data_IF_062129872258
#
_entry.id   IF_062129872258
#
_cell.length_a   1.000
_cell.length_b   1.000
_cell.length_c   1.000
_cell.angle_alpha   90.00
_cell.angle_beta   90.00
_cell.angle_gamma   90.00
#
_symmetry.space_group_name_H-M   'P 1'
#
loop_
_entity.id
_entity.type
_entity.pdbx_description
1 polymer ?
#
# COMPACT_ATOMS: atom_id res chain seq x y z
N UNK A 1 -11.39 -86.40 -13.21
CA UNK A 1 -10.51 -87.27 -12.20
C UNK A 1 -9.29 -86.46 -11.74
N UNK A 2 -9.14 -86.43 -9.99
CA UNK A 2 -8.28 -86.59 -9.28
C UNK A 2 -7.03 -85.35 -9.53
N UNK A 3 -7.07 -84.16 -8.18
CA UNK A 3 -6.51 -84.11 -7.20
C UNK A 3 -5.29 -83.34 -7.05
N UNK A 4 -5.30 -82.36 -6.29
CA UNK A 4 -4.89 -81.91 -4.62
C UNK A 4 -3.24 -82.46 -4.54
N UNK A 5 -2.52 -81.40 -3.95
CA UNK A 5 -2.25 -81.41 -2.78
C UNK A 5 -1.20 -79.81 -2.84
N UNK A 6 -1.29 -78.79 -2.09
CA UNK A 6 -1.40 -78.71 -0.74
C UNK A 6 0.16 -79.03 -0.19
N UNK A 7 0.73 -77.84 -0.42
CA UNK A 7 1.83 -77.68 0.97
C UNK A 7 1.97 -75.64 1.07
N UNK A 8 0.86 -75.91 2.33
CA UNK A 8 1.24 -74.46 2.99
C UNK A 8 2.60 -74.70 3.74
N UNK A 9 3.64 -73.17 3.46
CA UNK A 9 4.53 -72.69 4.01
C UNK A 9 4.26 -71.08 4.52
N UNK A 10 4.90 -70.69 5.10
CA UNK A 10 4.98 -69.27 5.71
C UNK A 10 4.58 -68.10 5.59
N UNK A 11 4.06 -67.35 6.55
CA UNK A 11 3.68 -66.07 6.52
C UNK A 11 5.11 -65.52 6.43
N UNK A 12 5.36 -64.79 5.66
CA UNK A 12 6.09 -63.30 5.18
C UNK A 12 5.52 -62.08 5.16
N UNK A 13 4.91 -61.22 6.36
CA UNK A 13 4.93 -59.82 6.33
C UNK A 13 5.67 -58.94 5.59
N UNK A 14 5.17 -59.51 4.51
CA UNK A 14 5.80 -57.69 3.50
C UNK A 14 4.62 -57.12 3.33
N UNK A 15 3.86 -56.06 4.52
CA UNK A 15 3.18 -55.12 3.81
C UNK A 15 3.47 -54.02 2.70
N UNK A 16 2.94 -53.96 1.79
CA UNK A 16 2.99 -53.10 0.89
C UNK A 16 1.59 -52.20 0.35
N UNK A 17 1.35 -51.42 2.18
CA UNK A 17 0.48 -50.41 1.63
C UNK A 17 0.30 -49.71 0.45
N UNK A 18 -0.54 -49.94 -0.57
CA UNK A 18 -0.91 -49.28 -1.94
C UNK A 18 -1.73 -47.44 -1.40
N UNK A 19 -1.11 -47.00 -1.11
CA UNK A 19 -1.30 -45.51 -0.40
C UNK A 19 -2.09 -45.28 -1.83
N UNK A 20 -2.76 -44.73 -2.55
CA UNK A 20 -3.71 -43.98 -2.77
C UNK A 20 -3.44 -42.40 -2.45
N UNK A 21 -2.72 -41.63 -3.18
CA UNK A 21 -2.26 -40.43 -3.09
C UNK A 21 -3.42 -39.22 -3.71
N UNK A 22 -4.49 -39.15 -3.19
CA UNK A 22 -4.83 -37.90 -3.64
C UNK A 22 -3.97 -36.74 -3.40
N UNK A 23 -3.94 -36.31 -4.82
CA UNK A 23 -2.70 -35.16 -5.79
C UNK A 23 -4.17 -33.83 -5.07
N UNK A 24 -3.94 -33.41 -4.30
CA UNK A 24 -4.79 -31.88 -3.95
C UNK A 24 -4.30 -30.98 -5.31
N UNK A 25 -5.22 -30.37 -6.35
CA UNK A 25 -5.18 -29.51 -7.06
C UNK A 25 -4.62 -28.14 -6.24
N UNK A 26 -3.90 -27.66 -6.01
CA UNK A 26 -3.47 -26.25 -5.51
C UNK A 26 -4.77 -25.37 -6.38
N UNK A 27 -5.28 -24.60 -5.40
CA UNK A 27 -6.29 -23.70 -6.08
C UNK A 27 -4.62 -22.24 -6.25
N UNK A 28 -4.89 -22.16 -7.74
CA UNK A 28 -4.03 -21.25 -8.15
C UNK A 28 -5.02 -19.88 -7.83
N UNK A 29 -4.48 -19.20 -6.62
CA UNK A 29 -4.94 -18.28 -6.34
C UNK A 29 -4.69 -17.28 -7.72
N UNK A 30 -5.45 -17.45 -8.73
CA UNK A 30 -5.26 -16.55 -9.48
C UNK A 30 -5.75 -14.50 -8.75
N UNK A 31 -4.59 -14.21 -9.05
CA UNK A 31 -4.59 -12.64 -8.69
C UNK A 31 -5.21 -12.22 -9.80
N UNK A 32 -5.89 -11.43 -9.48
CA UNK A 32 -7.15 -10.87 -10.72
C UNK A 32 -6.07 -9.75 -11.11
N UNK A 33 -5.84 -9.60 -12.56
CA UNK A 33 -4.71 -8.87 -12.74
C UNK A 33 -5.40 -7.11 -12.56
N UNK A 34 -4.47 -6.63 -11.88
CA UNK A 34 -4.89 -5.16 -11.83
C UNK A 34 -5.18 -4.04 -12.70
N UNK A 35 -6.49 -3.62 -12.79
CA UNK A 35 -7.04 -2.87 -13.34
C UNK A 35 -7.55 -1.62 -12.43
N UNK A 36 -7.13 -0.04 -13.46
CA UNK A 36 -7.42 0.92 -13.09
C UNK A 36 -8.13 1.63 -14.16
N UNK A 37 -9.30 2.43 -14.19
CA UNK A 37 -9.65 3.14 -15.08
C UNK A 37 -9.55 4.42 -14.60
N UNK A 38 -9.40 5.43 -15.70
CA UNK A 38 -9.38 7.09 -15.56
C UNK A 38 -10.03 7.94 -16.64
N UNK A 39 -10.83 8.69 -15.95
CA UNK A 39 -11.92 9.69 -17.26
C UNK A 39 -11.22 10.77 -17.28
N UNK A 40 -11.76 11.30 -18.36
CA UNK A 40 -11.12 12.77 -18.58
C UNK A 40 -12.22 13.94 -18.29
N UNK A 41 -13.09 13.83 -17.55
CA UNK A 41 -14.03 14.25 -16.33
C UNK A 41 -14.26 13.86 -14.58
N UNK A 42 -14.70 14.88 -13.87
CA UNK A 42 -14.81 14.40 -12.71
C UNK A 42 -16.03 13.18 -12.98
N UNK A 43 -16.14 12.75 -11.59
CA UNK A 43 -17.43 11.66 -11.20
C UNK A 43 -17.49 10.88 -12.42
N UNK A 44 -16.12 10.21 -12.60
CA UNK A 44 -16.04 8.87 -13.78
C UNK A 44 -16.61 9.10 -15.39
N UNK A 45 -16.70 10.36 -15.97
CA UNK A 45 -17.47 10.42 -16.93
C UNK A 45 -16.38 11.60 -17.81
N UNK A 46 -17.22 11.32 -19.17
CA UNK A 46 -16.37 11.60 -20.41
C UNK A 46 -15.55 10.55 -20.89
N UNK A 47 -14.29 10.51 -21.66
CA UNK A 47 -13.66 9.63 -22.04
C UNK A 47 -12.72 8.65 -21.25
N UNK A 48 -12.49 7.68 -21.47
CA UNK A 48 -12.58 6.57 -19.97
C UNK A 48 -11.12 5.55 -21.18
N UNK A 49 -10.11 5.85 -19.83
CA UNK A 49 -8.70 4.42 -20.71
C UNK A 49 -8.84 3.92 -19.37
N UNK A 50 -8.69 2.67 -19.71
CA UNK A 50 -8.15 1.75 -18.72
C UNK A 50 -6.58 1.13 -18.63
N UNK A 51 -6.51 1.08 -17.67
CA UNK A 51 -4.52 0.61 -17.26
C UNK A 51 -4.81 -0.41 -16.38
N UNK A 52 -3.77 -1.43 -17.33
CA UNK A 52 -3.52 -2.64 -16.11
C UNK A 52 -1.82 -3.43 -16.11
N UNK A 53 -1.47 -2.34 -16.14
CA UNK A 53 0.17 -1.98 -15.46
C UNK A 53 0.65 -0.67 -15.75
N UNK A 54 2.09 -0.88 -15.54
CA UNK A 54 2.75 0.32 -15.32
C UNK A 54 2.67 1.52 -16.18
N UNK A 55 2.77 2.39 -16.19
CA UNK A 55 3.19 3.18 -17.61
C UNK A 55 3.92 5.06 -16.76
N UNK A 56 4.69 4.51 -17.34
CA UNK A 56 6.23 6.10 -16.80
C UNK A 56 5.78 7.62 -17.16
N UNK A 57 5.04 7.59 -18.88
CA UNK A 57 4.86 8.60 -19.09
C UNK A 57 3.32 8.33 -19.62
N UNK A 58 2.74 9.05 -19.11
CA UNK A 58 0.88 9.15 -19.43
C UNK A 58 0.67 10.31 -20.65
N UNK A 59 1.20 10.00 -22.13
CA UNK A 59 1.02 10.55 -23.19
C UNK A 59 -0.05 10.53 -23.78
N UNK A 60 -1.17 11.22 -22.88
CA UNK A 60 -2.60 11.77 -23.62
C UNK A 60 -2.89 12.89 -23.92
N UNK A 61 -4.04 13.66 -24.72
CA UNK A 61 -3.72 14.67 -25.15
C UNK A 61 -4.67 15.69 -24.48
N UNK A 62 -5.47 14.79 -23.27
CA UNK A 62 -6.18 15.46 -22.27
C UNK A 62 -5.86 15.13 -21.09
N UNK A 63 -5.52 15.50 -19.70
CA UNK A 63 -6.12 15.54 -18.66
C UNK A 63 -6.73 14.52 -18.04
N UNK A 64 -6.58 13.57 -17.35
CA UNK A 64 -7.37 13.14 -16.10
C UNK A 64 -8.04 13.62 -15.10
N UNK A 65 -9.51 13.89 -14.86
CA UNK A 65 -10.03 14.10 -13.70
C UNK A 65 -10.64 13.34 -12.90
N UNK A 66 -10.91 12.14 -13.16
CA UNK A 66 -11.39 10.90 -12.09
C UNK A 66 -10.33 9.99 -12.77
N UNK A 67 -10.78 8.91 -11.34
CA UNK A 67 -10.64 7.25 -11.14
C UNK A 67 -11.40 6.27 -10.90
N UNK A 68 -11.62 5.14 -11.26
CA UNK A 68 -11.69 4.06 -10.49
C UNK A 68 -10.97 2.92 -10.31
N UNK A 69 -10.49 2.69 -9.39
CA UNK A 69 -9.54 1.44 -9.10
C UNK A 69 -10.95 0.06 -9.24
N UNK A 70 -10.67 -0.69 -10.31
CA UNK A 70 -11.32 -1.72 -10.24
C UNK A 70 -10.58 -3.06 -9.34
N UNK A 71 -9.54 -3.37 -9.91
CA UNK A 71 -8.82 -4.23 -9.52
C UNK A 71 -7.46 -4.29 -8.81
N UNK A 72 -6.74 -5.03 -8.13
CA UNK A 72 -5.11 -4.56 -7.51
C UNK A 72 -5.30 -3.16 -6.54
N UNK A 73 -3.71 -2.90 -6.25
CA UNK A 73 -3.72 -1.39 -5.10
C UNK A 73 -2.77 -0.36 -6.52
N UNK A 74 -2.95 0.55 -6.74
CA UNK A 74 -2.41 1.39 -7.57
C UNK A 74 -1.71 2.93 -6.74
N UNK A 75 -0.46 2.90 -7.35
CA UNK A 75 0.28 4.59 -7.38
C UNK A 75 -0.21 5.31 -8.45
N UNK A 76 -0.73 6.43 -7.68
CA UNK A 76 -0.66 7.10 -9.14
C UNK A 76 -0.11 8.50 -8.65
N UNK A 77 0.75 8.88 -10.01
CA UNK A 77 1.93 9.92 -9.19
C UNK A 77 1.34 11.07 -10.10
N UNK A 78 2.19 12.40 -10.29
CA UNK A 78 1.93 13.48 -10.43
C UNK A 78 2.98 13.90 -11.70
N UNK A 79 4.33 13.61 -11.10
CA UNK A 79 5.03 13.33 -12.57
C UNK A 79 5.78 12.62 -13.18
N UNK A 80 6.07 12.78 -14.58
CA UNK A 80 6.87 11.26 -15.07
C UNK A 80 7.70 10.72 -14.23
N UNK A 81 7.90 9.20 -14.35
CA UNK A 81 8.79 8.07 -13.61
C UNK A 81 8.60 7.78 -12.39
N UNK A 82 6.84 7.93 -12.14
CA UNK A 82 6.68 7.78 -10.62
C UNK A 82 7.23 8.30 -9.62
N UNK A 83 7.30 10.05 -9.78
CA UNK A 83 7.61 11.04 -9.05
C UNK A 83 6.71 12.07 -8.96
N UNK A 84 7.20 13.08 -8.07
CA UNK A 84 6.47 13.96 -7.66
C UNK A 84 5.34 13.65 -6.18
N UNK A 85 4.30 14.38 -6.28
CA UNK A 85 3.23 13.74 -5.38
C UNK A 85 3.07 12.40 -5.90
N UNK A 86 2.63 11.53 -5.07
CA UNK A 86 2.07 10.06 -5.01
C UNK A 86 1.15 9.70 -4.27
N UNK A 87 0.11 8.94 -4.86
CA UNK A 87 -0.98 8.38 -3.57
C UNK A 87 -1.32 7.36 -4.03
N UNK A 88 -1.53 6.03 -3.07
CA UNK A 88 -1.50 4.87 -2.91
C UNK A 88 -3.35 4.66 -3.04
N UNK A 89 -3.93 3.86 -4.20
CA UNK A 89 -5.25 3.94 -4.13
C UNK A 89 -6.01 1.81 -3.80
N UNK A 90 -6.41 1.79 -3.03
CA UNK A 90 -6.84 0.01 -2.98
C UNK A 90 -7.93 -0.19 -4.00
N UNK A 91 -8.01 -1.21 -4.26
CA UNK A 91 -9.10 -1.94 -5.09
C UNK A 91 -10.67 -1.32 -4.55
N UNK A 92 -11.31 -0.85 -5.49
CA UNK A 92 -12.72 -0.71 -5.15
C UNK A 92 -13.04 1.00 -4.61
N UNK A 93 -11.61 1.29 -4.70
CA UNK A 93 -11.69 3.27 -4.28
C UNK A 93 -11.87 3.94 -5.69
N UNK A 94 -12.75 4.60 -5.31
CA UNK A 94 -13.61 5.98 -6.85
C UNK A 94 -13.07 7.18 -6.35
N UNK A 95 -12.30 7.97 -7.26
CA UNK A 95 -11.72 9.08 -7.23
C UNK A 95 -12.41 10.17 -8.06
N UNK A 96 -13.46 10.90 -7.36
CA UNK A 96 -14.43 11.73 -8.04
C UNK A 96 -13.52 13.08 -8.74
N UNK A 97 -12.50 13.50 -7.92
CA UNK A 97 -11.70 14.83 -8.42
C UNK A 97 -10.76 14.30 -8.38
N UNK A 98 -9.15 14.33 -8.74
CA UNK A 98 -7.79 14.30 -8.36
C UNK A 98 -7.22 15.58 -8.57
N UNK A 99 -8.23 16.69 -8.72
CA UNK A 99 -7.87 17.68 -8.43
C UNK A 99 -7.98 17.57 -6.81
N UNK A 100 -8.76 17.23 -6.27
CA UNK A 100 -9.20 17.63 -5.00
C UNK A 100 -8.08 16.89 -4.28
N UNK A 101 -7.61 15.68 -4.76
CA UNK A 101 -6.81 15.07 -3.85
C UNK A 101 -5.25 15.17 -3.88
N UNK A 102 -5.23 15.90 -5.08
CA UNK A 102 -3.48 16.38 -5.59
C UNK A 102 -3.56 17.75 -5.79
N UNK A 103 -4.52 18.20 -5.53
CA UNK A 103 -4.55 20.16 -5.52
C UNK A 103 -4.61 20.56 -6.94
N UNK A 104 -5.33 21.95 -6.96
CA UNK A 104 -5.81 22.34 -8.48
C UNK A 104 -5.30 22.17 -9.39
N UNK A 105 -3.73 22.59 -9.64
CA UNK A 105 -2.59 22.65 -10.80
C UNK A 105 -2.25 21.71 -11.26
N UNK A 106 -2.66 20.72 -10.37
CA UNK A 106 -1.61 19.75 -10.56
C UNK A 106 -2.37 18.67 -11.71
N UNK A 107 -1.50 17.48 -12.47
CA UNK A 107 -2.13 16.23 -13.07
C UNK A 107 -1.12 15.58 -12.88
N UNK A 108 -2.26 14.22 -13.10
CA UNK A 108 -1.38 12.87 -13.03
C UNK A 108 -0.54 12.50 -14.47
N UNK A 109 0.52 12.25 -14.51
CA UNK A 109 1.33 12.13 -15.24
C UNK A 109 2.16 10.38 -15.42
N UNK A 110 2.06 9.92 -14.19
CA UNK A 110 2.47 8.07 -14.11
C UNK A 110 1.92 7.77 -13.38
N UNK A 111 1.41 6.14 -13.50
CA UNK A 111 0.95 5.18 -12.60
C UNK A 111 1.42 3.84 -12.53
N UNK A 112 1.24 2.87 -11.77
CA UNK A 112 1.88 1.39 -11.83
C UNK A 112 1.18 0.92 -10.52
N UNK A 113 0.66 -0.33 -10.55
CA UNK A 113 0.17 -1.49 -9.61
C UNK A 113 0.98 -1.47 -8.44
N UNK A 114 0.35 -1.08 -7.27
CA UNK A 114 1.02 -1.64 -6.00
C UNK A 114 1.09 -2.86 -5.55
N UNK A 115 1.24 -3.84 -6.36
CA UNK A 115 1.47 -5.26 -5.85
C UNK A 115 2.42 -5.79 -5.95
N UNK A 116 3.01 -6.84 -4.82
CA UNK A 116 3.87 -7.72 -5.35
C UNK A 116 3.74 -9.14 -6.19
N UNK A 117 3.41 -8.67 -7.44
CA UNK A 117 2.80 -9.38 -8.87
C UNK A 117 3.68 -9.68 -9.70
N UNK A 118 4.79 -10.37 -9.85
CA UNK A 118 5.29 -11.44 -10.90
C UNK A 118 5.32 -10.19 -11.44
N UNK A 119 6.36 -10.07 -12.14
CA UNK A 119 7.05 -9.82 -13.61
C UNK A 119 7.34 -11.48 -14.59
N UNK A 120 6.46 -11.17 -15.54
CA UNK A 120 7.11 -12.06 -16.53
C UNK A 120 8.23 -11.26 -16.88
N UNK A 121 9.22 -12.11 -16.22
CA UNK A 121 10.99 -12.03 -17.42
C UNK A 121 11.65 -11.13 -18.09
N UNK A 122 12.22 -10.39 -17.66
CA UNK A 122 13.78 -9.99 -18.20
C UNK A 122 14.99 -10.24 -16.60
N UNK A 123 15.44 -11.02 -17.37
CA UNK A 123 16.43 -11.52 -16.48
C UNK A 123 17.52 -11.24 -16.11
N UNK A 124 18.02 -11.58 -15.24
CA UNK A 124 19.47 -11.64 -13.78
C UNK A 124 19.32 -11.52 -12.41
N UNK A 125 19.00 -12.64 -11.99
CA UNK A 125 20.29 -13.11 -11.12
C UNK A 125 20.75 -12.69 -9.63
N UNK A 126 20.35 -12.71 -8.61
CA UNK A 126 20.53 -13.98 -7.90
C UNK A 126 20.34 -14.09 -6.33
N UNK A 127 20.21 -15.43 -5.76
CA UNK A 127 19.22 -16.20 -4.81
C UNK A 127 20.26 -15.73 -3.52
N UNK A 128 20.01 -16.03 -2.20
CA UNK A 128 19.53 -17.02 -1.46
C UNK A 128 18.99 -16.61 -0.34
N UNK A 129 17.47 -17.29 0.42
CA UNK A 129 17.16 -17.99 1.71
C UNK A 129 16.36 -17.60 2.56
N UNK A 130 15.26 -17.87 2.54
CA UNK A 130 14.17 -18.56 3.58
C UNK A 130 14.78 -18.61 5.23
N UNK A 131 14.58 -18.24 6.14
CA UNK A 131 13.57 -19.14 6.93
C UNK A 131 12.12 -18.53 7.33
N UNK A 132 11.16 -18.93 7.18
CA UNK A 132 9.84 -19.62 7.38
C UNK A 132 9.73 -19.44 8.62
N UNK A 133 8.62 -18.36 8.86
CA UNK A 133 8.51 -18.37 10.40
C UNK A 133 6.53 -18.86 10.43
N UNK A 134 7.11 -19.67 11.13
CA UNK A 134 5.48 -20.50 11.66
C UNK A 134 4.76 -20.03 12.57
N UNK A 135 3.38 -20.15 12.13
CA UNK A 135 2.11 -19.32 12.59
C UNK A 135 1.62 -19.64 13.68
N UNK A 136 1.46 -18.26 14.85
CA UNK A 136 0.78 -18.80 16.00
C UNK A 136 -0.36 -18.01 16.43
N UNK A 137 -1.53 -18.87 17.07
CA UNK A 137 -3.18 -18.29 16.94
C UNK A 137 -3.44 -17.41 17.43
N UNK A 138 -4.37 -16.89 16.85
CA UNK A 138 -5.32 -15.63 17.35
C UNK A 138 -5.79 -15.49 18.49
N UNK A 139 -5.39 -14.54 19.30
CA UNK A 139 -5.75 -14.06 20.36
C UNK A 139 -6.49 -13.44 20.36
N UNK A 140 -7.86 -13.22 21.28
CA UNK A 140 -8.85 -12.94 21.06
C UNK A 140 -8.39 -11.04 21.55
N UNK A 141 -9.14 -10.84 20.42
CA UNK A 141 -9.23 -8.93 21.28
C UNK A 141 -10.49 -8.55 21.70
N UNK A 142 -10.22 -8.39 23.29
CA UNK A 142 -11.31 -8.12 23.99
C UNK A 142 -11.81 -6.29 23.22
N UNK A 143 -12.91 -5.98 22.81
CA UNK A 143 -13.21 -4.75 23.24
C UNK A 143 -13.39 -4.14 24.85
N UNK A 144 -12.28 -3.24 24.63
CA UNK A 144 -13.15 -2.06 25.45
C UNK A 144 -14.15 -0.95 25.36
N UNK A 145 -15.19 -0.91 26.26
CA UNK A 145 -16.43 0.28 25.63
C UNK A 145 -15.63 1.52 25.58
N UNK A 146 -15.64 1.98 24.10
CA UNK A 146 -15.54 3.94 24.17
C UNK A 146 -16.64 4.42 25.19
N UNK A 147 -16.18 5.13 26.23
CA UNK A 147 -17.08 6.06 26.68
C UNK A 147 -17.47 7.11 26.25
N UNK A 148 -18.51 7.60 25.54
CA UNK A 148 -18.77 8.79 24.83
C UNK A 148 -18.36 10.01 25.98
N UNK A 149 -17.62 10.48 25.50
CA UNK A 149 -16.90 11.48 25.54
C UNK A 149 -17.32 12.74 24.40
N UNK A 150 -18.45 13.66 24.98
CA UNK A 150 -19.05 15.21 24.50
C UNK A 150 -18.00 15.76 23.51
N UNK A 151 -18.39 15.86 22.29
CA UNK A 151 -18.01 16.78 21.05
C UNK A 151 -17.20 18.12 21.81
N UNK A 152 -16.05 18.26 21.95
CA UNK A 152 -15.32 19.37 22.16
C UNK A 152 -15.78 20.17 21.68
N UNK A 153 -15.89 21.21 21.91
CA UNK A 153 -16.52 22.65 21.40
C UNK A 153 -15.36 23.14 20.33
N UNK A 154 -15.91 23.35 19.48
CA UNK A 154 -14.57 24.17 18.36
C UNK A 154 -14.01 25.19 18.89
N UNK A 155 -12.88 24.83 19.23
CA UNK A 155 -11.45 26.03 19.42
C UNK A 155 -11.61 27.04 18.54
N UNK A 156 -12.17 28.24 18.70
CA UNK A 156 -12.11 29.26 18.26
C UNK A 156 -10.63 29.86 17.37
N UNK A 157 -9.50 29.39 18.37
CA UNK A 157 -8.26 29.13 17.89
C UNK A 157 -7.74 27.96 16.97
N UNK A 158 -8.14 27.56 16.18
CA UNK A 158 -7.66 26.56 15.31
C UNK A 158 -7.77 27.42 13.71
N UNK A 159 -9.24 28.17 13.78
CA UNK A 159 -9.38 28.98 12.15
C UNK A 159 -8.93 29.75 12.24
N UNK A 160 -8.51 30.54 12.94
CA UNK A 160 -7.37 31.78 13.02
C UNK A 160 -5.89 31.47 12.35
N UNK A 161 -5.74 30.42 13.16
CA UNK A 161 -3.78 30.37 12.88
C UNK A 161 -3.96 29.50 11.00
N UNK A 162 -4.39 28.84 10.47
CA UNK A 162 -4.76 28.23 9.37
C UNK A 162 -5.23 29.16 7.95
N UNK A 163 -5.64 30.18 8.36
CA UNK A 163 -6.31 30.64 7.10
C UNK A 163 -5.22 31.71 6.00
N UNK A 164 -5.05 30.83 5.05
CA UNK A 164 -3.66 31.06 3.84
C UNK A 164 -2.33 30.70 4.30
N UNK A 165 -2.14 29.58 4.70
CA UNK A 165 -1.19 29.04 5.26
C UNK A 165 -0.87 27.89 4.74
N UNK A 166 0.43 27.27 4.14
CA UNK A 166 0.17 25.64 3.09
C UNK A 166 0.79 25.02 4.64
N UNK A 167 -0.05 24.20 4.78
CA UNK A 167 0.60 22.59 6.01
C UNK A 167 -0.01 21.46 5.28
N UNK A 168 1.25 20.97 5.89
CA UNK A 168 0.54 19.23 4.68
C UNK A 168 1.12 18.52 5.72
N UNK A 169 0.26 17.06 5.99
CA UNK A 169 0.33 16.30 7.00
C UNK A 169 1.47 14.87 6.37
N UNK A 170 2.14 14.42 6.64
CA UNK A 170 3.21 13.23 6.03
C UNK A 170 2.79 11.87 7.00
N UNK A 171 2.17 11.05 6.35
CA UNK A 171 2.24 9.86 7.41
C UNK A 171 3.31 8.94 7.01
N UNK A 172 4.03 8.57 8.40
CA UNK A 172 5.42 7.53 8.52
C UNK A 172 6.14 7.92 7.37
N UNK A 173 6.75 9.65 7.74
CA UNK A 173 7.82 9.99 6.79
C UNK A 173 9.22 9.33 6.35
N UNK A 174 9.69 8.74 5.55
CA UNK A 174 11.09 8.77 5.37
C UNK A 174 12.09 9.19 4.21
N UNK A 175 13.33 9.44 5.12
CA UNK A 175 14.09 10.44 4.57
C UNK A 175 15.53 9.62 4.23
N UNK A 176 15.81 9.70 3.45
CA UNK A 176 16.89 8.89 2.24
C UNK A 176 16.97 7.29 2.32
N UNK A 177 15.66 7.28 2.50
CA UNK A 177 15.04 5.52 2.17
C UNK A 177 14.78 4.89 3.54
N UNK A 178 14.90 5.55 4.66
CA UNK A 178 14.88 4.82 6.12
C UNK A 178 14.07 6.02 6.90
N UNK A 179 12.69 5.55 7.77
CA UNK A 179 12.28 6.00 8.66
C UNK A 179 13.01 7.05 8.93
N UNK A 180 12.44 8.26 9.50
CA UNK A 180 13.11 9.39 10.42
C UNK A 180 12.93 8.85 11.71
N UNK A 181 14.08 8.30 12.88
CA UNK A 181 13.86 9.20 14.21
C UNK A 181 13.36 9.58 14.72
N UNK A 182 12.63 9.62 16.05
CA UNK A 182 11.66 10.47 16.79
C UNK A 182 12.57 11.43 17.21
N UNK A 183 13.92 10.47 17.50
CA UNK A 183 14.86 11.62 18.53
C UNK A 183 15.37 12.57 17.14
N UNK A 184 15.68 12.78 15.67
CA UNK A 184 16.50 13.34 15.31
C UNK A 184 15.28 14.53 14.19
N UNK A 185 15.44 15.42 15.00
CA UNK A 185 14.95 16.64 15.25
C UNK A 185 15.50 17.35 13.39
N UNK A 186 16.75 17.17 13.25
CA UNK A 186 17.29 17.75 12.09
C UNK A 186 16.42 16.76 10.93
N UNK A 187 16.52 15.41 10.57
CA UNK A 187 16.20 14.51 9.56
C UNK A 187 14.51 15.07 9.46
N UNK A 188 13.63 15.49 10.63
CA UNK A 188 12.44 15.82 10.23
C UNK A 188 12.27 17.42 10.04
N UNK A 189 13.33 18.15 10.10
CA UNK A 189 13.14 19.57 9.26
C UNK A 189 14.04 19.72 8.19
N UNK A 190 14.76 18.75 7.67
CA UNK A 190 15.27 18.52 6.64
C UNK A 190 14.39 17.81 5.53
N UNK A 191 13.58 16.81 5.71
CA UNK A 191 12.43 16.20 4.83
C UNK A 191 11.41 17.20 4.78
N UNK A 192 11.06 18.16 6.14
CA UNK A 192 9.83 19.08 5.26
C UNK A 192 10.49 20.48 4.36
N UNK A 193 11.83 20.84 4.47
CA UNK A 193 12.41 21.62 3.38
C UNK A 193 12.70 21.31 2.72
N UNK A 194 12.90 19.61 1.64
CA UNK A 194 13.21 19.31 0.62
C UNK A 194 11.67 18.75 -0.17
N UNK A 195 10.05 18.82 1.13
CA UNK A 195 8.75 18.76 0.68
C UNK A 195 8.16 20.53 0.25
N UNK A 196 9.01 21.18 0.69
CA UNK A 196 8.87 22.68 -0.02
C UNK A 196 8.23 23.55 1.67
N UNK A 197 8.15 23.41 2.62
CA UNK A 197 8.08 23.72 3.81
C UNK A 197 9.39 24.52 5.04
N UNK A 198 8.80 25.10 5.28
CA UNK A 198 9.97 25.85 6.61
C UNK A 198 9.93 25.22 7.83
N UNK A 199 8.89 24.50 8.08
CA UNK A 199 9.03 24.44 9.79
C UNK A 199 8.36 23.14 10.26
N UNK A 200 8.31 22.36 11.15
CA UNK A 200 7.98 21.49 11.63
C UNK A 200 6.80 21.54 12.97
N UNK A 201 5.76 21.76 12.02
CA UNK A 201 4.70 22.41 13.47
C UNK A 201 4.33 20.93 14.47
N UNK A 202 4.10 19.83 14.25
CA UNK A 202 3.94 18.86 14.74
C UNK A 202 4.44 17.53 14.20
N UNK A 203 4.73 16.72 15.13
CA UNK A 203 5.74 15.17 15.12
C UNK A 203 5.00 14.27 16.17
N UNK A 204 4.38 13.11 15.45
CA UNK A 204 4.17 11.86 16.78
C UNK A 204 5.34 11.03 16.42
N UNK A 205 5.56 10.62 17.72
CA UNK A 205 6.50 9.27 17.70
C UNK A 205 5.66 7.77 17.73
N UNK A 206 6.22 6.94 17.11
CA UNK A 206 5.45 5.73 17.34
C UNK A 206 6.82 4.55 17.44
N UNK A 207 6.91 3.24 18.42
CA UNK A 207 7.74 2.26 18.46
C UNK A 207 7.95 1.38 17.22
N UNK A 208 9.44 1.12 16.51
CA UNK A 208 9.04 0.27 16.11
C UNK A 208 10.06 -0.46 16.38
N UNK A 209 9.76 -1.75 16.89
CA UNK A 209 10.89 -2.68 17.44
C UNK A 209 11.34 -1.97 18.87
N UNK A 210 12.83 -1.43 18.68
CA UNK A 210 13.64 -1.03 20.05
C UNK A 210 14.06 0.59 19.50
N UNK A 211 13.68 1.01 18.40
CA UNK A 211 13.58 2.41 18.25
C UNK A 211 12.24 3.59 17.71
N UNK A 212 12.45 4.44 18.34
CA UNK A 212 11.32 5.23 18.22
C UNK A 212 11.53 6.10 16.96
N UNK A 213 10.17 6.08 15.85
CA UNK A 213 10.18 6.73 14.65
C UNK A 213 9.23 7.49 14.59
N UNK A 214 9.49 8.78 13.53
CA UNK A 214 8.19 9.53 13.67
C UNK A 214 6.82 8.68 12.92
N UNK A 215 6.13 8.65 13.11
CA UNK A 215 4.49 7.90 12.68
C UNK A 215 3.95 9.08 12.16
N UNK A 216 3.66 10.18 12.12
CA UNK A 216 3.11 12.03 11.65
C UNK A 216 4.05 12.67 11.62
N UNK A 217 3.56 13.38 10.66
CA UNK A 217 4.91 14.58 10.60
C UNK A 217 3.73 15.73 10.11
N UNK A 218 3.59 17.09 10.49
CA UNK A 218 2.91 17.96 9.72
C UNK A 218 4.17 19.08 9.51
N UNK A 219 4.22 19.67 8.11
CA UNK A 219 5.09 20.37 7.80
C UNK A 219 4.49 21.53 7.93
N UNK A 220 4.74 22.81 7.71
CA UNK A 220 3.69 24.50 7.49
C UNK A 220 4.94 25.43 6.93
N UNK A 221 4.68 26.49 5.99
CA UNK A 221 5.35 27.40 5.90
C UNK A 221 5.57 28.32 7.43
N UNK A 222 6.28 29.11 7.14
CA UNK A 222 6.31 29.70 8.78
C UNK A 222 5.69 31.33 9.06
N UNK A 223 4.56 31.49 10.02
CA UNK A 223 3.92 32.21 10.19
C UNK A 223 4.51 33.83 10.20
N UNK A 224 4.53 34.86 8.90
CA UNK A 224 4.71 36.08 8.82
C UNK A 224 3.86 36.30 9.98
N UNK A 225 4.16 36.79 11.11
CA UNK A 225 3.51 37.77 12.18
C UNK A 225 3.92 39.16 11.64
N UNK A 226 1.97 39.47 10.73
CA UNK A 226 2.34 40.68 10.43
C UNK A 226 2.91 42.51 12.01
#
# INVERSE_FOLDING_TARGET
>A
MRCLKKCAWAFSVSAIAAIVSISQAGASESSEPPVLEMYEKVGMSGKKVTFSGAVADIDVRFPFHSASVVSGRWEICTRNDFRGACMDVDAGTEITSLKKEFGFFTRVRSLRPIEEAAAPAAMAAETPKTPEIVSRPRAAAQSAPVAGGAPAEPVASAEAVLRGHKAHFFKTPMFDGEPIEAADKSAARDFCREAGFEEVQFSEAVARGERQVIGDLLCAEPTRNP
#
